data_IF_217530747506
#
_entry.id   IF_217530747506
#
_cell.length_a   1.000
_cell.length_b   1.000
_cell.length_c   1.000
_cell.angle_alpha   90.00
_cell.angle_beta   90.00
_cell.angle_gamma   90.00
#
_symmetry.space_group_name_H-M   'P 1'
#
loop_
_entity.id
_entity.type
_entity.pdbx_description
1 polymer ?
#
# COMPACT_ATOMS: atom_id res chain seq x y z
N UNK A 1 12.82 -16.44 -16.01
CA UNK A 1 13.15 -17.14 -14.92
C UNK A 1 13.36 -18.50 -15.60
N UNK A 2 14.68 -19.27 -15.64
CA UNK A 2 14.68 -20.49 -15.86
C UNK A 2 14.16 -21.58 -14.97
N UNK A 3 13.86 -23.22 -15.01
CA UNK A 3 13.76 -23.87 -14.70
C UNK A 3 13.66 -24.63 -13.50
N UNK A 4 15.20 -24.17 -12.99
CA UNK A 4 15.90 -24.41 -12.20
C UNK A 4 15.70 -23.68 -11.09
N UNK A 5 15.49 -22.42 -11.21
CA UNK A 5 15.47 -21.40 -9.98
C UNK A 5 13.79 -21.19 -10.01
N UNK A 6 12.91 -22.01 -10.68
CA UNK A 6 11.44 -22.40 -10.35
C UNK A 6 11.68 -23.18 -9.72
N UNK A 7 11.82 -24.32 -10.41
CA UNK A 7 11.67 -25.69 -8.83
C UNK A 7 12.12 -25.28 -7.43
N UNK A 8 13.11 -24.71 -7.64
CA UNK A 8 13.78 -24.25 -5.97
C UNK A 8 12.50 -23.48 -5.44
N UNK A 9 12.12 -22.18 -5.95
CA UNK A 9 11.49 -21.90 -5.24
C UNK A 9 9.92 -22.08 -4.80
N UNK A 10 9.55 -23.07 -5.58
CA UNK A 10 8.42 -23.97 -5.48
C UNK A 10 9.08 -25.09 -4.63
N UNK A 11 9.33 -25.52 -4.02
CA UNK A 11 10.08 -26.76 -2.86
C UNK A 11 10.28 -25.64 -2.14
N UNK A 12 10.65 -24.52 -1.80
CA UNK A 12 11.61 -23.37 -0.70
C UNK A 12 10.51 -23.24 -0.08
N UNK A 13 9.32 -22.37 -0.57
CA UNK A 13 7.98 -21.53 -0.82
C UNK A 13 6.72 -22.35 -0.69
N UNK A 14 5.70 -21.01 -0.56
CA UNK A 14 4.65 -21.25 -0.80
C UNK A 14 4.52 -20.39 -1.63
N UNK A 15 3.93 -20.75 -2.82
CA UNK A 15 4.10 -19.98 -4.03
C UNK A 15 2.76 -20.23 -4.84
N UNK A 16 2.38 -18.85 -5.91
CA UNK A 16 1.17 -18.63 -6.96
C UNK A 16 1.70 -18.56 -8.18
N UNK A 17 1.85 -19.42 -8.75
CA UNK A 17 2.01 -19.05 -10.56
C UNK A 17 0.57 -18.27 -11.49
N UNK A 18 1.29 -17.87 -12.49
CA UNK A 18 0.65 -16.55 -12.56
C UNK A 18 -0.18 -15.70 -11.87
N UNK A 19 0.16 -15.32 -10.97
CA UNK A 19 -0.57 -14.25 -10.11
C UNK A 19 -1.01 -13.00 -10.69
N UNK A 20 -2.45 -13.41 -10.60
CA UNK A 20 -3.17 -12.03 -10.96
C UNK A 20 -3.68 -11.05 -10.51
N UNK A 21 -3.14 -10.64 -11.11
CA UNK A 21 -3.23 -8.88 -10.44
C UNK A 21 -4.46 -8.62 -10.20
N UNK A 22 -5.58 -8.33 -10.96
CA UNK A 22 -6.48 -8.62 -11.02
C UNK A 22 -7.59 -8.88 -10.13
N UNK A 23 -7.36 -9.66 -9.99
CA UNK A 23 -7.89 -10.86 -8.22
C UNK A 23 -6.84 -10.09 -7.06
N UNK A 24 -6.21 -9.64 -7.16
CA UNK A 24 -5.14 -9.25 -5.61
C UNK A 24 -5.26 -7.85 -5.35
N UNK A 25 -5.60 -7.10 -6.56
CA UNK A 25 -5.03 -5.78 -6.17
C UNK A 25 -6.73 -5.44 -5.71
N UNK A 26 -6.95 -3.98 -4.72
CA UNK A 26 -8.32 -3.47 -4.94
C UNK A 26 -8.80 -2.72 -5.93
N UNK A 27 -7.84 -2.56 -6.97
CA UNK A 27 -9.03 -1.54 -8.01
C UNK A 27 -9.19 -2.57 -9.16
N UNK A 28 -8.87 -3.99 -8.98
CA UNK A 28 -9.47 -5.03 -9.50
C UNK A 28 -8.86 -4.75 -10.93
N UNK A 29 -8.12 -4.95 -11.65
CA UNK A 29 -7.07 -4.25 -12.67
C UNK A 29 -6.09 -5.08 -12.88
N UNK A 30 -5.07 -5.22 -14.02
CA UNK A 30 -3.43 -5.55 -14.17
C UNK A 30 -3.92 -6.91 -14.95
N UNK A 31 -2.62 -7.36 -15.92
CA UNK A 31 -2.21 -8.67 -16.20
C UNK A 31 -1.97 -9.65 -14.70
N UNK A 32 -0.54 -9.75 -15.11
CA UNK A 32 -0.38 -11.28 -14.12
C UNK A 32 0.85 -11.22 -13.96
N UNK A 33 1.61 -11.89 -12.86
CA UNK A 33 3.17 -12.05 -12.39
C UNK A 33 3.64 -13.39 -12.97
N UNK A 34 4.88 -14.01 -13.39
CA UNK A 34 4.65 -15.50 -13.74
C UNK A 34 4.78 -16.08 -11.75
N UNK A 35 5.12 -15.68 -11.26
CA UNK A 35 5.29 -16.22 -10.11
C UNK A 35 5.33 -15.25 -8.79
N UNK A 36 4.17 -15.71 -7.92
CA UNK A 36 3.97 -14.49 -6.34
C UNK A 36 4.90 -15.93 -5.38
N UNK A 37 5.74 -15.11 -4.48
CA UNK A 37 6.43 -16.16 -4.00
C UNK A 37 5.89 -15.36 -2.16
N UNK A 38 5.66 -16.27 -0.94
CA UNK A 38 5.06 -15.87 -0.05
C UNK A 38 5.81 -16.77 1.19
N UNK A 39 6.83 -15.89 1.90
CA UNK A 39 7.53 -16.24 2.96
C UNK A 39 6.49 -15.76 3.75
N UNK A 40 6.85 -17.10 4.98
CA UNK A 40 6.22 -16.94 6.20
C UNK A 40 6.36 -16.66 7.18
N UNK A 41 7.65 -16.02 7.37
CA UNK A 41 8.49 -15.45 8.67
C UNK A 41 9.28 -14.93 8.32
N UNK A 42 9.83 -14.09 9.10
CA UNK A 42 11.37 -12.85 8.67
C UNK A 42 12.52 -13.47 8.26
N UNK A 43 12.55 -14.84 8.90
CA UNK A 43 14.03 -16.14 8.29
C UNK A 43 13.72 -15.91 6.63
N UNK A 44 12.64 -16.89 6.47
CA UNK A 44 12.37 -16.78 5.26
C UNK A 44 11.88 -15.79 4.31
N UNK A 45 11.87 -14.75 4.51
CA UNK A 45 11.98 -13.51 3.63
C UNK A 45 12.77 -13.28 3.26
N UNK A 46 14.68 -13.62 4.56
CA UNK A 46 15.57 -13.03 4.15
C UNK A 46 16.16 -13.76 3.27
N UNK A 47 15.81 -15.43 3.60
CA UNK A 47 16.19 -16.30 2.74
C UNK A 47 16.06 -16.21 1.24
N UNK A 48 14.47 -15.59 1.10
CA UNK A 48 14.48 -15.52 -0.38
C UNK A 48 14.88 -14.48 -1.14
N UNK A 49 15.10 -12.92 -0.31
CA UNK A 49 15.48 -12.12 -0.80
C UNK A 49 16.99 -12.11 -1.19
N UNK A 50 17.40 -13.11 -0.32
CA UNK A 50 19.25 -13.52 -0.49
C UNK A 50 19.51 -14.14 -1.98
N UNK A 51 18.48 -15.38 -2.27
CA UNK A 51 18.05 -16.02 -3.33
C UNK A 51 18.18 -15.23 -4.48
N UNK A 52 16.65 -13.89 -4.28
CA UNK A 52 16.19 -13.37 -5.45
C UNK A 52 17.95 -12.29 -6.13
N UNK A 53 17.93 -12.08 -4.87
CA UNK A 53 19.50 -10.77 -5.46
C UNK A 53 20.63 -12.32 -6.10
N UNK A 54 20.92 -12.96 -5.81
CA UNK A 54 21.93 -13.83 -5.86
C UNK A 54 22.00 -13.86 -7.21
N UNK A 55 20.87 -14.59 -7.88
CA UNK A 55 20.16 -15.31 -9.12
C UNK A 55 19.47 -13.87 -9.73
N UNK A 56 20.08 -12.87 -9.27
CA UNK A 56 19.17 -11.53 -10.45
C UNK A 56 17.98 -11.21 -10.61
N UNK A 57 17.25 -12.01 -10.30
CA UNK A 57 15.78 -12.32 -10.44
C UNK A 57 14.86 -10.64 -10.27
N UNK A 58 14.45 -10.21 -11.21
CA UNK A 58 13.36 -8.78 -10.46
C UNK A 58 12.16 -9.49 -10.37
N UNK A 59 11.91 -8.43 -8.71
CA UNK A 59 10.35 -8.54 -8.14
C UNK A 59 9.96 -6.87 -7.47
N UNK A 60 8.84 -7.79 -7.30
CA UNK A 60 7.97 -6.14 -6.79
C UNK A 60 7.89 -6.71 -4.94
N UNK A 61 8.09 -6.06 -4.04
CA UNK A 61 7.66 -6.09 -3.13
C UNK A 61 6.26 -5.70 -2.55
N UNK A 62 5.23 -6.47 -2.78
CA UNK A 62 4.17 -6.49 -2.47
C UNK A 62 2.54 -6.73 -0.96
N UNK A 63 2.38 -5.92 -0.61
CA UNK A 63 1.51 -6.22 0.05
C UNK A 63 -0.11 -6.53 -0.42
N UNK A 64 -1.49 -5.30 -0.31
CA UNK A 64 -2.57 -5.60 -0.34
C UNK A 64 -2.93 -5.07 -2.18
N UNK A 65 -1.85 -4.35 -2.16
CA UNK A 65 -1.91 -3.89 -3.72
C UNK A 65 -3.05 -2.27 -3.70
N UNK A 66 -3.69 -2.08 -2.67
CA UNK A 66 -4.24 -1.44 -1.98
C UNK A 66 -4.21 0.38 -2.65
N UNK A 67 -2.61 1.02 -2.93
CA UNK A 67 -2.04 2.32 -3.51
C UNK A 67 -1.39 1.67 -5.34
N UNK A 68 -1.78 0.41 -5.49
CA UNK A 68 -0.90 -0.14 -6.95
C UNK A 68 -1.72 0.15 -7.88
N UNK A 69 -1.14 0.44 -9.04
CA UNK A 69 -1.78 0.32 -10.34
C UNK A 69 -0.86 -0.73 -11.03
N UNK A 70 -1.69 -2.20 -11.05
CA UNK A 70 -0.33 -2.95 -12.28
C UNK A 70 -1.01 -2.53 -13.55
N UNK A 71 0.08 -3.32 -14.21
CA UNK A 71 0.33 -3.69 -15.47
C UNK A 71 -0.12 -4.16 -16.64
N UNK A 72 -1.62 -3.97 -17.27
CA UNK A 72 -1.69 -4.75 -18.50
C UNK A 72 -0.94 -6.03 -18.64
N UNK A 73 -1.25 -7.26 -18.79
CA UNK A 73 -0.07 -8.02 -19.47
C UNK A 73 0.96 -8.82 -18.33
N UNK A 74 1.71 -9.64 -19.24
CA UNK A 74 2.58 -10.53 -17.86
C UNK A 74 3.60 -9.53 -17.43
N UNK A 75 3.67 -9.37 -16.43
CA UNK A 75 5.23 -8.62 -15.81
C UNK A 75 6.29 -9.57 -16.33
N UNK A 76 7.26 -9.28 -16.13
CA UNK A 76 8.40 -10.18 -15.71
C UNK A 76 9.44 -10.50 -14.75
N UNK A 77 8.85 -9.24 -13.57
CA UNK A 77 9.20 -9.39 -12.53
C UNK A 77 8.24 -9.98 -11.72
N UNK A 78 8.96 -11.16 -10.28
CA UNK A 78 8.15 -11.57 -9.60
C UNK A 78 7.39 -11.02 -8.09
N UNK A 79 6.69 -11.55 -7.77
CA UNK A 79 6.03 -11.04 -6.87
C UNK A 79 6.66 -11.99 -5.50
N UNK A 80 7.52 -10.59 -4.82
CA UNK A 80 7.65 -11.00 -3.11
C UNK A 80 6.62 -10.65 -2.62
N UNK A 81 5.95 -11.45 -1.65
CA UNK A 81 4.56 -10.99 -0.98
C UNK A 81 4.87 -11.15 0.22
N UNK A 82 4.47 -9.91 1.13
CA UNK A 82 4.20 -9.62 2.42
C UNK A 82 3.47 -10.51 3.20
N UNK A 83 2.26 -10.96 2.39
CA UNK A 83 0.64 -11.34 3.38
C UNK A 83 1.31 -12.05 3.85
N UNK A 84 2.21 -13.23 3.95
CA UNK A 84 2.19 -13.84 5.25
C UNK A 84 3.02 -13.66 6.43
N UNK A 85 3.89 -12.65 6.18
CA UNK A 85 4.38 -11.78 7.21
C UNK A 85 3.79 -11.15 8.20
N UNK A 86 2.44 -11.97 8.70
CA UNK A 86 1.70 -11.24 9.61
C UNK A 86 1.41 -11.50 11.08
N UNK A 87 2.98 -11.89 11.68
CA UNK A 87 3.14 -12.21 13.13
C UNK A 87 2.94 -10.97 13.71
N UNK A 88 2.53 -10.55 15.17
CA UNK A 88 2.40 -9.46 15.70
C UNK A 88 3.18 -9.88 17.41
N UNK A 89 4.48 -9.69 17.56
CA UNK A 89 4.99 -9.67 18.91
C UNK A 89 5.11 -8.61 19.99
N UNK A 90 4.92 -9.10 21.15
CA UNK A 90 4.79 -7.87 22.33
C UNK A 90 5.91 -8.47 23.48
N UNK A 91 6.43 -9.34 23.24
CA UNK A 91 7.36 -9.70 24.45
C UNK A 91 8.30 -8.52 24.70
N UNK A 92 8.68 -7.98 23.42
CA UNK A 92 10.30 -7.06 23.62
C UNK A 92 9.80 -5.58 23.70
N UNK A 93 8.59 -5.02 23.55
CA UNK A 93 7.78 -4.09 22.64
C UNK A 93 7.20 -4.48 22.09
N UNK A 94 6.33 -3.85 20.91
CA UNK A 94 5.27 -4.17 20.01
C UNK A 94 6.10 -4.09 18.91
N UNK A 95 6.36 -5.63 18.02
CA UNK A 95 6.51 -5.63 17.08
C UNK A 95 5.73 -6.11 15.88
N UNK A 96 5.68 -5.75 14.62
CA UNK A 96 4.48 -5.79 13.71
C UNK A 96 4.68 -5.91 12.44
N UNK A 97 4.77 -7.42 12.11
CA UNK A 97 5.21 -7.75 10.85
C UNK A 97 4.86 -6.95 9.37
N UNK A 98 5.04 -6.99 7.90
CA UNK A 98 5.23 -6.09 6.94
C UNK A 98 4.12 -6.44 6.56
N UNK A 99 3.29 -7.52 6.65
CA UNK A 99 1.70 -8.31 6.00
C UNK A 99 0.74 -8.08 7.09
N UNK A 100 1.27 -7.90 8.03
CA UNK A 100 -0.50 -7.62 9.11
C UNK A 100 -1.06 -6.19 8.85
N UNK A 101 -2.52 -6.57 8.54
CA UNK A 101 -3.47 -6.00 7.72
C UNK A 101 -3.86 -4.48 8.86
N UNK A 102 -3.77 -3.38 8.70
CA UNK A 102 -4.40 -2.58 9.04
C UNK A 102 -5.59 -2.81 10.16
N UNK A 103 -6.60 -3.83 9.93
CA UNK A 103 -7.78 -4.54 10.55
C UNK A 103 -7.03 -5.55 11.45
N UNK A 104 -6.27 -6.31 11.46
CA UNK A 104 -5.52 -7.18 12.01
C UNK A 104 -4.77 -6.29 13.38
N UNK A 105 -4.20 -5.18 13.07
CA UNK A 105 -3.40 -4.71 13.87
C UNK A 105 -4.56 -3.88 15.09
N UNK A 106 -5.33 -2.84 14.14
CA UNK A 106 -6.56 -2.49 14.98
C UNK A 106 -7.61 -3.90 16.19
N UNK A 107 -7.30 -4.57 15.59
CA UNK A 107 -8.19 -6.01 16.46
C UNK A 107 -7.44 -6.48 17.57
N UNK A 108 -6.09 -6.25 17.41
CA UNK A 108 -4.94 -6.55 18.22
C UNK A 108 -4.85 -5.33 19.65
N UNK A 109 -4.90 -4.36 18.74
CA UNK A 109 -5.16 -3.10 19.57
C UNK A 109 -6.67 -3.35 20.45
N UNK A 110 -7.44 -3.26 19.85
CA UNK A 110 -8.43 -3.57 20.86
C UNK A 110 -8.55 -4.60 21.67
N UNK A 111 -7.93 -5.69 21.58
CA UNK A 111 -7.72 -6.58 22.36
C UNK A 111 -6.77 -6.68 23.62
N UNK A 112 -5.98 -5.71 23.63
CA UNK A 112 -4.57 -5.46 24.38
C UNK A 112 -4.80 -4.36 24.95
N UNK A 113 -6.24 -3.22 24.57
CA UNK A 113 -6.14 -1.95 25.08
C UNK A 113 -5.06 -1.30 25.05
N UNK A 114 -4.74 -1.11 23.62
CA UNK A 114 -3.59 -0.05 23.38
C UNK A 114 -4.05 0.64 22.14
N UNK A 115 -3.89 2.00 22.34
CA UNK A 115 -4.31 3.19 21.44
C UNK A 115 -3.12 3.50 20.43
N UNK A 116 -3.49 4.54 19.42
CA UNK A 116 -2.26 5.09 18.47
C UNK A 116 -2.69 4.82 17.31
N UNK A 117 -3.27 3.99 16.78
CA UNK A 117 -3.41 3.24 15.49
C UNK A 117 -4.46 3.21 14.91
N UNK A 118 -6.04 3.64 15.60
CA UNK A 118 -7.47 3.60 15.39
C UNK A 118 -7.43 4.61 13.58
N UNK A 119 -6.71 6.14 13.15
CA UNK A 119 -6.32 6.54 12.17
C UNK A 119 -6.24 5.50 10.80
N UNK A 120 -5.48 4.13 11.27
CA UNK A 120 -5.77 3.18 10.17
C UNK A 120 -6.62 2.27 9.91
N UNK A 121 -8.35 2.93 10.77
CA UNK A 121 -9.27 2.34 10.43
C UNK A 121 -9.86 2.52 8.44
N UNK A 122 -9.99 1.35 8.28
CA UNK A 122 -10.71 0.92 7.16
C UNK A 122 -9.68 1.56 5.77
N UNK A 123 -8.22 1.71 5.82
CA UNK A 123 -7.52 1.34 5.21
C UNK A 123 -7.15 0.18 4.67
N UNK A 124 -7.38 -0.49 3.30
CA UNK A 124 -6.92 -1.45 3.41
C UNK A 124 -5.60 -1.72 3.09
N UNK A 125 -4.76 -1.33 3.68
CA UNK A 125 -3.35 -1.53 3.45
C UNK A 125 -3.01 -2.80 4.78
N UNK A 126 -1.43 -3.17 4.20
CA UNK A 126 -0.75 -4.07 5.32
C UNK A 126 0.47 -2.89 5.83
N UNK A 127 0.94 -2.97 7.13
CA UNK A 127 1.67 -2.49 7.51
C UNK A 127 2.61 -1.86 6.62
N UNK A 128 3.90 -2.99 5.63
CA UNK A 128 4.55 -2.42 5.00
C UNK A 128 4.56 -1.33 4.39
N UNK A 129 3.11 -1.54 3.33
CA UNK A 129 2.70 -0.45 2.45
C UNK A 129 2.04 1.01 3.21
N UNK A 130 1.68 0.63 4.64
CA UNK A 130 1.81 2.02 5.37
C UNK A 130 2.62 2.48 5.90
N UNK A 131 4.00 1.80 6.14
CA UNK A 131 5.24 2.67 6.13
C UNK A 131 5.66 3.23 5.21
N UNK A 132 5.67 2.22 4.08
CA UNK A 132 6.31 2.69 2.87
C UNK A 132 5.64 4.11 2.24
N UNK A 133 4.57 3.94 2.24
CA UNK A 133 3.40 5.67 2.33
C UNK A 133 3.49 6.53 3.07
N UNK A 134 4.25 6.74 4.37
CA UNK A 134 3.76 7.34 5.47
C UNK A 134 2.11 7.48 5.65
N UNK A 135 1.44 6.36 5.41
CA UNK A 135 -0.02 6.26 5.39
C UNK A 135 -0.80 7.16 6.61
N UNK A 136 -1.34 8.22 6.57
CA UNK A 136 -2.00 9.45 7.14
C UNK A 136 -3.61 9.19 6.90
N UNK A 137 -4.67 9.79 7.80
CA UNK A 137 -5.28 10.21 7.96
C UNK A 137 -6.04 11.72 8.74
N UNK A 138 -6.84 12.31 8.46
CA UNK A 138 -6.87 13.38 9.24
C UNK A 138 -6.05 13.96 10.07
N UNK A 139 -4.52 14.30 9.23
CA UNK A 139 -3.39 14.92 10.11
C UNK A 139 -2.82 14.10 10.87
N UNK A 140 -3.21 12.43 10.88
CA UNK A 140 -1.95 11.52 11.73
C UNK A 140 -1.72 10.67 10.63
N UNK A 141 0.01 10.40 11.08
CA UNK A 141 0.53 9.26 9.93
C UNK A 141 1.21 8.28 10.83
N UNK A 142 1.66 7.31 10.01
CA UNK A 142 2.07 6.07 10.87
C UNK A 142 3.46 5.85 11.51
N UNK A 143 4.13 6.97 10.76
CA UNK A 143 5.77 7.40 11.42
C UNK A 143 5.40 8.19 12.81
N UNK A 144 4.05 8.60 12.93
CA UNK A 144 4.25 9.12 15.08
C UNK A 144 3.54 7.70 15.64
N UNK A 145 3.75 6.72 15.38
CA UNK A 145 3.08 5.39 16.33
C UNK A 145 4.85 4.65 15.83
N UNK A 146 5.74 4.70 14.88
CA UNK A 146 6.62 4.15 14.85
C UNK A 146 7.84 4.26 15.53
N UNK A 147 8.86 3.22 16.31
CA UNK A 147 9.64 3.70 16.91
C UNK A 147 10.86 2.97 15.81
N UNK A 148 11.04 1.60 15.07
CA UNK A 148 11.77 1.80 14.25
C UNK A 148 11.42 0.70 13.55
N UNK A 149 11.83 0.75 12.25
CA UNK A 149 11.62 -0.14 10.78
C UNK A 149 12.78 -1.02 10.51
N UNK A 150 12.12 -2.38 10.61
CA UNK A 150 13.41 -3.86 9.80
C UNK A 150 12.71 -3.36 8.52
N UNK A 151 14.21 -3.01 7.79
CA UNK A 151 13.92 -3.35 5.89
C UNK A 151 15.39 -4.30 5.30
N UNK A 152 15.08 -5.21 4.61
CA UNK A 152 16.31 -5.77 4.00
C UNK A 152 16.94 -4.71 3.21
N UNK A 153 17.65 -4.01 3.40
CA UNK A 153 18.75 -2.97 2.44
C UNK A 153 20.02 -3.85 2.18
N UNK A 154 20.13 -3.32 0.14
CA UNK A 154 21.73 -3.63 0.11
C UNK A 154 22.12 -5.51 0.46
N UNK A 155 21.37 -5.92 0.58
CA UNK A 155 22.20 -7.57 1.13
C UNK A 155 21.96 -7.46 2.58
N UNK A 156 21.40 -7.27 3.26
CA UNK A 156 21.29 -6.70 4.81
C UNK A 156 20.30 -6.99 5.46
N UNK A 157 20.03 -7.30 6.67
CA UNK A 157 18.49 -6.82 7.42
C UNK A 157 19.23 -5.51 8.50
N UNK A 158 18.73 -4.68 7.84
CA UNK A 158 18.75 -3.23 9.03
C UNK A 158 17.71 -2.88 9.76
N UNK A 159 17.69 -2.18 10.89
CA UNK A 159 17.10 -1.24 11.43
C UNK A 159 17.37 0.15 11.62
N UNK A 160 15.81 0.71 10.90
CA UNK A 160 16.08 2.23 10.51
C UNK A 160 15.29 2.92 11.90
N UNK A 161 16.00 3.84 12.62
CA UNK A 161 15.08 5.22 13.11
C UNK A 161 13.84 5.88 12.71
N UNK A 162 13.39 6.41 13.14
CA UNK A 162 11.94 7.21 13.05
C UNK A 162 12.45 8.04 11.85
N UNK A 163 13.71 9.31 12.39
CA UNK A 163 14.75 9.35 11.83
C UNK A 163 15.35 9.48 10.08
N UNK A 164 15.90 8.02 10.27
CA UNK A 164 16.45 7.58 8.74
C UNK A 164 15.64 7.23 8.31
N UNK A 165 13.96 6.88 8.52
CA UNK A 165 12.84 6.81 7.46
C UNK A 165 12.74 8.30 6.62
N UNK A 166 13.02 9.14 6.97
CA UNK A 166 13.13 10.58 6.38
C UNK A 166 11.65 10.42 5.95
N UNK A 167 10.81 10.31 7.09
CA UNK A 167 9.37 10.29 6.47
C UNK A 167 8.69 12.03 6.38
N UNK A 168 8.20 12.26 5.21
CA UNK A 168 6.97 13.79 5.57
C UNK A 168 5.75 12.76 4.72
N UNK A 169 5.21 14.05 3.88
CA UNK A 169 4.08 13.78 3.44
C UNK A 169 3.89 13.04 2.11
N UNK A 170 3.43 11.60 2.18
CA UNK A 170 3.57 10.29 1.41
C UNK A 170 4.70 10.13 0.89
N UNK A 171 5.50 10.07 1.35
CA UNK A 171 7.01 9.85 1.30
C UNK A 171 7.72 9.01 2.48
N UNK A 172 8.72 8.16 2.33
CA UNK A 172 9.40 7.73 3.18
C UNK A 172 10.87 7.13 2.48
N UNK A 173 11.74 7.49 3.13
CA UNK A 173 13.25 6.38 1.99
C UNK A 173 13.46 5.78 1.54
N UNK A 174 12.34 4.44 1.90
CA UNK A 174 11.93 3.00 0.96
C UNK A 174 11.42 3.20 -0.42
N UNK A 175 11.15 5.08 -0.73
CA UNK A 175 10.42 4.91 -1.60
C UNK A 175 11.97 5.33 -3.02
N UNK A 176 13.00 5.59 -2.53
CA UNK A 176 14.28 5.64 -3.23
C UNK A 176 15.31 4.41 -2.97
N UNK A 177 14.92 3.49 -2.22
CA UNK A 177 16.00 2.37 -2.21
C UNK A 177 15.13 1.44 -2.64
N UNK A 178 15.91 0.11 -2.99
CA UNK A 178 15.26 -1.01 -3.64
C UNK A 178 15.00 -2.12 -2.16
N UNK A 179 14.98 -1.30 -0.86
CA UNK A 179 14.15 -2.05 0.11
C UNK A 179 13.04 -2.43 0.58
N UNK A 180 13.12 -3.82 0.91
CA UNK A 180 12.11 -4.56 1.31
C UNK A 180 11.75 -4.54 3.05
N UNK A 181 10.71 -3.72 3.26
CA UNK A 181 10.06 -3.90 4.73
C UNK A 181 9.62 -5.04 4.88
N UNK A 182 10.52 -5.29 6.40
CA UNK A 182 10.19 -6.76 7.05
C UNK A 182 8.84 -6.70 7.83
N UNK A 183 9.03 -5.08 8.53
CA UNK A 183 8.16 -4.70 9.93
C UNK A 183 8.71 -3.95 10.57
N UNK A 184 7.91 -3.15 11.28
CA UNK A 184 8.28 -2.57 12.58
C UNK A 184 7.88 -2.52 13.94
N UNK A 185 8.69 -1.87 15.06
CA UNK A 185 8.25 -1.56 16.44
C UNK A 185 7.18 -0.63 16.51
N UNK A 186 6.45 -0.47 17.34
CA UNK A 186 5.40 0.61 17.43
C UNK A 186 5.09 1.07 18.68
N UNK A 187 5.27 2.10 19.24
CA UNK A 187 4.69 2.95 20.05
C UNK A 187 3.27 3.24 20.20
N UNK A 188 2.87 2.49 20.71
CA UNK A 188 1.18 2.50 21.18
C UNK A 188 0.88 2.61 22.58
N UNK A 189 -0.09 2.98 23.00
CA UNK A 189 -0.40 3.84 24.43
C UNK A 189 -1.24 2.44 24.97
N UNK A 190 -1.03 2.63 26.52
CA UNK A 190 -2.51 2.13 27.08
C UNK A 190 -3.52 2.99 26.98
N UNK A 191 -4.65 2.36 27.11
CA UNK A 191 -5.68 2.91 26.90
C UNK A 191 -7.19 1.82 27.96
N UNK A 192 -8.26 2.22 27.52
CA UNK A 192 -9.68 1.58 28.00
C UNK A 192 -9.93 0.82 26.63
N UNK A 193 -10.79 -0.09 26.42
CA UNK A 193 -11.40 -0.36 25.60
C UNK A 193 -12.24 0.27 24.77
N UNK A 194 -13.37 1.00 25.97
CA UNK A 194 -14.00 2.10 25.80
C UNK A 194 -13.65 3.52 24.70
N UNK A 195 -12.55 3.64 24.99
CA UNK A 195 -11.50 4.81 24.34
C UNK A 195 -11.35 4.11 22.81
N UNK A 196 -10.33 3.17 22.80
CA UNK A 196 -10.23 2.66 21.25
C UNK A 196 -11.08 2.27 20.31
N UNK A 197 -12.46 2.27 20.93
CA UNK A 197 -13.68 2.03 20.42
C UNK A 197 -14.53 3.65 19.49
N UNK A 198 -14.18 4.33 21.02
CA UNK A 198 -14.69 5.48 20.39
C UNK A 198 -13.56 6.37 19.03
N UNK A 199 -12.47 6.18 19.16
CA UNK A 199 -11.30 6.15 18.25
C UNK A 199 -11.87 5.91 16.95
N UNK A 200 -12.18 4.71 17.20
CA UNK A 200 -12.39 3.54 15.58
C UNK A 200 -13.51 4.34 15.20
N UNK A 201 -14.92 4.49 16.03
CA UNK A 201 -16.16 5.14 15.44
C UNK A 201 -15.82 6.22 14.96
N UNK A 202 -15.37 7.06 15.21
CA UNK A 202 -14.93 8.48 14.74
C UNK A 202 -14.06 8.58 13.86
N UNK A 203 -12.82 7.52 13.20
CA UNK A 203 -12.24 7.05 12.26
C UNK A 203 -13.44 6.50 10.73
N UNK A 204 -14.27 5.95 12.11
CA UNK A 204 -15.34 5.15 10.75
C UNK A 204 -16.48 6.28 9.96
N UNK A 205 -16.92 7.10 10.83
CA UNK A 205 -17.62 8.08 10.59
C UNK A 205 -16.71 8.95 9.25
N UNK A 206 -15.47 8.85 9.54
CA UNK A 206 -14.90 10.00 8.16
C UNK A 206 -15.01 9.55 6.99
N UNK A 207 -15.28 7.69 7.16
CA UNK A 207 -14.98 7.14 5.78
C UNK A 207 -16.79 6.99 5.35
N UNK A 208 -17.59 7.25 5.52
CA UNK A 208 -18.76 6.51 5.39
C UNK A 208 -19.36 7.24 4.29
N UNK A 209 -18.64 8.51 3.79
CA UNK A 209 -18.81 9.38 2.58
C UNK A 209 -18.03 8.70 1.33
N UNK A 210 -17.04 7.53 1.86
CA UNK A 210 -15.62 7.51 0.76
C UNK A 210 -16.57 6.61 -0.68
N UNK A 211 -16.08 6.79 -1.47
CA UNK A 211 -16.54 5.85 -2.71
C UNK A 211 -16.80 4.41 -2.25
N UNK A 212 -17.86 3.78 -2.89
CA UNK A 212 -17.50 2.43 -2.67
C UNK A 212 -17.56 1.73 -3.96
N UNK A 213 -16.66 0.84 -4.10
CA UNK A 213 -16.13 -0.52 -5.10
C UNK A 213 -14.76 -0.61 -5.61
N UNK A 214 -14.24 -0.93 -6.63
CA UNK A 214 -12.90 -1.70 -6.61
C UNK A 214 -12.04 -0.36 -6.99
N UNK A 215 -11.19 0.46 -6.30
CA UNK A 215 -10.37 1.56 -6.14
C UNK A 215 -8.91 1.26 -5.50
N UNK A 216 -8.04 2.39 -5.74
CA UNK A 216 -6.78 2.20 -5.13
C UNK A 216 -7.11 3.36 -3.92
N UNK A 217 -8.13 4.42 -3.67
CA UNK A 217 -7.72 5.13 -2.88
C UNK A 217 -8.14 6.76 -3.59
N UNK A 218 -7.49 7.72 -3.10
CA UNK A 218 -6.97 8.94 -3.71
C UNK A 218 -5.80 8.52 -4.46
N UNK A 219 -6.00 9.15 -5.60
CA UNK A 219 -5.28 8.79 -7.21
C UNK A 219 -4.46 9.45 -6.73
N UNK A 220 -4.24 10.98 -6.28
CA UNK A 220 -3.35 11.98 -6.35
C UNK A 220 -2.75 12.85 -5.07
N UNK A 221 -1.65 13.02 -4.75
CA UNK A 221 -1.32 14.08 -3.29
C UNK A 221 -1.96 15.44 -3.41
N UNK A 222 -2.09 15.94 -2.40
CA UNK A 222 -3.28 17.19 -1.96
C UNK A 222 -1.91 18.25 -2.33
N UNK A 223 -1.75 19.29 -3.11
CA UNK A 223 -0.90 20.36 -3.45
C UNK A 223 -1.44 21.24 -2.28
N UNK A 224 -0.11 22.04 -1.79
CA UNK A 224 -0.12 22.58 -0.52
C UNK A 224 -1.64 23.48 -0.25
N UNK A 225 -2.34 23.81 0.69
CA UNK A 225 -3.30 24.67 0.67
C UNK A 225 -4.57 24.10 -0.15
N UNK A 226 -5.30 23.27 -1.22
CA UNK A 226 -5.89 23.00 -1.28
C UNK A 226 -6.20 21.14 -2.05
N UNK A 227 -7.32 21.09 -1.44
CA UNK A 227 -7.51 19.44 -1.95
C UNK A 227 -7.24 18.46 -3.52
N UNK A 228 -6.56 18.15 -3.51
CA UNK A 228 -6.71 17.41 -5.27
C UNK A 228 -7.98 17.27 -5.77
N UNK A 229 -8.97 16.35 -4.90
CA UNK A 229 -10.38 16.29 -5.13
C UNK A 229 -11.14 17.29 -5.30
N UNK A 230 -11.21 18.66 -4.52
CA UNK A 230 -11.36 19.52 -5.11
C UNK A 230 -11.14 20.44 -6.61
N UNK A 231 -9.59 20.06 -7.04
CA UNK A 231 -9.47 20.75 -7.99
C UNK A 231 -10.13 19.94 -9.65
N UNK A 232 -9.80 18.14 -9.08
CA UNK A 232 -10.65 17.41 -9.61
C UNK A 232 -12.09 17.94 -10.01
N UNK A 233 -13.07 18.32 -9.06
CA UNK A 233 -14.33 18.42 -9.35
C UNK A 233 -14.55 19.68 -9.58
N UNK A 234 -13.53 21.10 -8.95
CA UNK A 234 -13.74 22.48 -9.93
C UNK A 234 -13.42 22.25 -11.14
N UNK A 235 -12.47 21.33 -11.86
CA UNK A 235 -12.21 20.79 -13.71
C UNK A 235 -13.84 20.70 -14.52
N UNK A 236 -14.54 20.24 -13.31
CA UNK A 236 -15.91 19.47 -13.91
C UNK A 236 -15.90 17.71 -14.21
N UNK A 237 -15.08 17.24 -13.27
CA UNK A 237 -15.06 16.23 -14.02
C UNK A 237 -15.69 15.23 -13.15
N UNK A 238 -16.29 14.81 -12.03
CA UNK A 238 -17.09 13.97 -11.71
C UNK A 238 -17.82 13.39 -12.56
N UNK A 239 -17.97 11.64 -12.36
CA UNK A 239 -18.33 10.89 -13.30
C UNK A 239 -17.59 10.79 -14.76
N UNK A 240 -16.63 11.31 -15.41
CA UNK A 240 -16.24 11.64 -16.18
C UNK A 240 -15.86 10.31 -16.93
N UNK A 241 -15.74 9.26 -17.57
CA UNK A 241 -15.40 7.59 -17.90
C UNK A 241 -14.32 8.16 -18.98
N UNK A 242 -13.55 6.71 -19.09
CA UNK A 242 -13.06 6.53 -20.10
C UNK A 242 -12.70 4.97 -20.15
N UNK A 243 -13.15 4.27 -21.67
CA UNK A 243 -13.36 2.69 -21.03
C UNK A 243 -14.16 2.22 -19.76
N UNK A 244 -13.32 1.88 -18.78
CA UNK A 244 -14.08 0.90 -17.90
C UNK A 244 -13.91 1.46 -16.55
N UNK A 245 -12.77 3.17 -16.70
CA UNK A 245 -12.47 3.74 -15.30
C UNK A 245 -13.88 5.28 -15.48
N UNK A 246 -13.56 4.94 -13.69
CA UNK A 246 -14.89 6.59 -13.86
C UNK A 246 -14.18 7.15 -12.72
N UNK A 247 -14.10 8.62 -12.54
CA UNK A 247 -14.25 9.58 -11.23
C UNK A 247 -14.99 9.22 -10.72
N UNK A 248 -15.18 9.05 -9.78
CA UNK A 248 -16.29 9.36 -8.78
C UNK A 248 -17.16 10.44 -8.72
N UNK A 249 -18.02 10.21 -8.40
CA UNK A 249 -19.04 11.34 -7.74
C UNK A 249 -18.91 11.55 -6.41
N UNK A 250 -19.04 10.46 -5.53
CA UNK A 250 -19.01 11.16 -4.77
C UNK A 250 -17.14 11.92 -4.03
N UNK A 251 -16.34 11.39 -4.38
CA UNK A 251 -15.16 11.68 -4.26
C UNK A 251 -14.19 12.52 -5.43
N UNK A 252 -13.88 13.04 -5.97
CA UNK A 252 -13.19 13.41 -6.96
C UNK A 252 -11.81 13.26 -7.29
N UNK A 253 -11.24 12.55 -6.31
CA UNK A 253 -9.76 12.00 -5.86
C UNK A 253 -9.50 10.41 -6.21
N UNK A 254 -11.12 10.43 -6.26
CA UNK A 254 -10.64 8.72 -6.38
C UNK A 254 -11.63 8.16 -7.72
N UNK A 255 -10.71 7.27 -8.57
CA UNK A 255 -11.06 6.33 -10.09
C UNK A 255 -12.05 5.09 -9.48
N UNK A 256 -12.48 4.90 -9.98
CA UNK A 256 -13.25 3.56 -9.62
C UNK A 256 -13.31 2.66 -11.06
N UNK A 257 -13.24 1.25 -10.69
CA UNK A 257 -13.37 0.36 -11.97
C UNK A 257 -14.47 -0.15 -11.89
N UNK A 258 -15.64 0.53 -13.14
CA UNK A 258 -17.01 -0.01 -12.88
C UNK A 258 -17.20 -0.87 -13.73
N UNK A 259 -16.58 -0.67 -14.54
CA UNK A 259 -17.04 -1.78 -15.67
C UNK A 259 -15.85 -2.59 -16.62
N UNK A 260 -15.28 -3.13 -15.81
CA UNK A 260 -13.63 -3.77 -16.29
C UNK A 260 -12.79 -2.90 -16.76
N UNK A 261 -12.45 -1.59 -15.85
CA UNK A 261 -11.41 -1.14 -16.97
C UNK A 261 -9.85 -1.68 -16.67
N UNK A 262 -9.54 -1.50 -17.76
CA UNK A 262 -7.89 -1.77 -17.77
C UNK A 262 -6.79 -0.82 -16.88
N UNK A 263 -5.86 -0.99 -16.81
CA UNK A 263 -4.50 -0.43 -16.63
C UNK A 263 -4.24 1.06 -17.45
N UNK A 264 -4.82 0.55 -18.87
CA UNK A 264 -4.34 1.94 -19.75
C UNK A 264 -5.23 2.52 -19.89
N UNK A 265 -6.75 1.95 -19.59
CA UNK A 265 -8.29 2.97 -18.88
C UNK A 265 -7.91 3.98 -18.07
N UNK A 266 -7.33 3.31 -16.82
CA UNK A 266 -7.25 4.38 -15.58
C UNK A 266 -5.53 5.32 -15.60
N UNK A 267 -4.61 5.01 -16.21
CA UNK A 267 -3.80 5.98 -16.83
C UNK A 267 -4.02 6.99 -17.49
N UNK A 268 -4.83 6.63 -18.59
CA UNK A 268 -5.20 7.74 -19.41
C UNK A 268 -6.48 9.09 -18.88
N UNK A 269 -6.96 8.40 -18.07
CA UNK A 269 -7.78 9.07 -17.28
C UNK A 269 -7.69 9.93 -15.89
N UNK A 270 -6.01 9.31 -15.60
CA UNK A 270 -5.26 10.07 -15.11
C UNK A 270 -4.56 11.01 -15.89
N UNK A 271 -3.83 11.22 -16.68
CA UNK A 271 -3.55 12.01 -17.67
C UNK A 271 -4.88 12.97 -17.91
N UNK A 272 -5.76 12.56 -18.43
CA UNK A 272 -6.81 13.87 -18.72
C UNK A 272 -6.98 14.24 -17.50
N UNK A 273 -7.22 14.06 -16.62
CA UNK A 273 -7.02 15.01 -15.28
C UNK A 273 -6.34 16.11 -15.00
N UNK A 274 -4.84 15.11 -14.69
CA UNK A 274 -3.67 15.99 -15.19
C UNK A 274 -3.82 17.52 -15.94
N UNK A 275 -4.38 16.98 -17.12
CA UNK A 275 -3.95 18.01 -18.04
C UNK A 275 -5.36 19.43 -18.17
N UNK A 276 -6.26 18.72 -18.01
CA UNK A 276 -7.63 19.44 -17.58
C UNK A 276 -7.84 20.72 -15.89
N UNK A 277 -7.15 19.99 -14.72
CA UNK A 277 -6.80 20.58 -13.65
C UNK A 277 -5.58 21.64 -13.97
N UNK A 278 -4.84 21.12 -14.85
CA UNK A 278 -3.41 22.10 -15.44
C UNK A 278 -3.27 23.01 -16.34
N UNK A 279 -4.91 23.25 -16.83
CA UNK A 279 -5.69 24.06 -17.80
C UNK A 279 -5.84 24.93 -17.53
N UNK A 280 -6.84 24.29 -16.23
CA UNK A 280 -7.26 25.48 -15.40
C UNK A 280 -6.99 26.61 -14.24
N UNK A 281 -5.98 25.62 -13.48
CA UNK A 281 -5.69 26.25 -12.45
C UNK A 281 -3.95 26.12 -12.15
N UNK A 282 -3.42 25.77 -13.29
CA UNK A 282 -1.57 25.97 -13.58
C UNK A 282 -0.91 25.24 -12.26
N UNK A 283 -1.85 24.20 -11.95
CA UNK A 283 -1.32 23.34 -10.86
C UNK A 283 -1.36 21.87 -11.37
N UNK A 284 -0.06 21.01 -11.41
CA UNK A 284 0.55 19.94 -11.80
C UNK A 284 0.57 18.96 -10.72
N UNK A 285 -0.83 18.35 -10.92
CA UNK A 285 -1.37 17.44 -9.92
C UNK A 285 -0.23 15.93 -9.56
N UNK A 286 0.44 15.35 -9.00
CA UNK A 286 1.34 14.45 -8.48
C UNK A 286 0.34 13.44 -7.77
N UNK A 287 0.97 12.16 -8.31
CA UNK A 287 0.22 10.80 -8.66
C UNK A 287 0.92 10.35 -6.95
N UNK A 288 -0.13 9.95 -6.21
CA UNK A 288 0.25 9.36 -4.94
C UNK A 288 0.15 7.61 -4.95
N UNK A 289 -0.36 7.30 -6.06
CA UNK A 289 -0.82 5.90 -6.23
C UNK A 289 0.94 5.63 -7.00
N UNK A 290 0.68 4.07 -6.76
CA UNK A 290 2.12 3.63 -7.42
C UNK A 290 1.74 2.43 -8.40
N UNK A 291 2.46 2.82 -10.06
CA UNK A 291 2.24 2.16 -11.27
C UNK A 291 3.67 1.12 -11.10
N UNK A 292 3.24 -0.01 -11.60
CA UNK A 292 4.33 -1.00 -11.81
C UNK A 292 4.32 -1.30 -13.44
N UNK A 293 5.77 -1.13 -13.09
CA UNK A 293 6.63 -1.39 -14.83
C UNK A 293 6.65 -2.56 -15.49
#
# INVERSE_FOLDING_TARGET
MDGKNLFLLKNAFTTEENYDFSKNSTIGVGGSSPLAVFPNNLSKAVELLDFLRKENLPFYPLGNLSNVLPTDGVSKRLVFSTKKLNAVSHEKGLFVEAGVTSGALLSFCKQRALTGAEFLFGIPCTLGGALYMNAGVAGRYISEIVESVTAYIDGKVETLSVEDCNYAYKQSVFMQTDGVILGARLRLKVATGEEVARKIAYYAERRLHLPKGKSMGCVFKNPPDISAGKLVEGAGLKGMRLGGAVVSKEHANFIINDKKATARDIKSLILLIKNAVFAQYKIRLEEEIRCLE
#
